data_IF_277970499003
#
_entry.id   IF_277970499003
#
_cell.length_a   1.000
_cell.length_b   1.000
_cell.length_c   1.000
_cell.angle_alpha   90.00
_cell.angle_beta   90.00
_cell.angle_gamma   90.00
#
_symmetry.space_group_name_H-M   'P 1'
#
loop_
_entity.id
_entity.type
_entity.pdbx_description
1 polymer ?
#
# COMPACT_ATOMS: atom_id res chain seq x y z
N UNK A 1 -21.75 15.96 5.05
CA UNK A 1 -20.27 14.70 4.45
C UNK A 1 -20.77 13.80 5.47
N UNK A 2 -20.48 12.26 5.38
CA UNK A 2 -20.57 11.18 6.03
C UNK A 2 -19.57 10.62 6.44
N UNK A 3 -18.60 10.89 6.13
CA UNK A 3 -17.31 10.71 6.56
C UNK A 3 -16.79 8.62 6.02
N UNK A 4 -17.46 8.92 4.87
CA UNK A 4 -17.05 7.48 4.40
C UNK A 4 -15.60 7.12 3.40
N UNK A 5 -14.97 6.40 3.64
CA UNK A 5 -13.64 6.06 2.95
C UNK A 5 -14.51 5.31 1.55
N UNK A 6 -13.93 6.17 0.18
CA UNK A 6 -14.42 5.52 -0.72
C UNK A 6 -12.80 5.72 -2.23
N UNK A 7 -12.81 4.73 -2.69
CA UNK A 7 -12.06 4.68 -3.45
C UNK A 7 -12.26 4.03 -4.67
N UNK A 8 -12.18 5.35 -5.57
CA UNK A 8 -12.63 4.94 -7.11
C UNK A 8 -11.51 5.38 -7.86
N UNK A 9 -11.79 4.76 -9.53
CA UNK A 9 -10.70 5.55 -10.60
C UNK A 9 -11.40 6.41 -11.11
N UNK A 10 -13.03 6.75 -11.00
CA UNK A 10 -13.84 7.47 -11.75
C UNK A 10 -14.83 8.05 -10.59
N UNK A 11 -15.57 9.38 -10.79
CA UNK A 11 -16.77 9.80 -10.55
C UNK A 11 -17.71 9.43 -11.63
N UNK A 12 -19.02 9.38 -11.42
CA UNK A 12 -20.02 9.26 -12.29
C UNK A 12 -21.64 9.73 -11.61
N UNK A 13 -22.45 10.60 -12.07
CA UNK A 13 -23.90 10.44 -12.30
C UNK A 13 -24.54 9.53 -12.37
N UNK A 14 -23.95 8.48 -12.98
CA UNK A 14 -25.01 7.69 -14.14
C UNK A 14 -25.21 6.61 -13.24
N UNK A 15 -26.46 6.23 -13.32
CA UNK A 15 -26.89 4.88 -12.97
C UNK A 15 -26.45 3.34 -13.20
N UNK A 16 -25.92 1.99 -13.13
CA UNK A 16 -25.39 1.02 -13.37
C UNK A 16 -26.86 0.30 -13.89
N UNK A 17 -26.77 -0.68 -14.60
CA UNK A 17 -27.69 -1.09 -15.49
C UNK A 17 -28.57 -2.56 -14.00
N UNK A 18 -29.74 -2.57 -13.77
CA UNK A 18 -30.16 -3.00 -12.46
C UNK A 18 -30.23 -4.66 -12.33
N UNK A 19 -29.88 -5.31 -13.61
CA UNK A 19 -30.29 -6.62 -13.57
C UNK A 19 -28.82 -7.35 -13.65
N UNK A 20 -27.37 -6.50 -13.26
CA UNK A 20 -26.36 -6.81 -12.72
C UNK A 20 -25.91 -8.38 -13.10
N UNK A 21 -25.36 -8.97 -13.99
CA UNK A 21 -24.87 -10.61 -13.96
C UNK A 21 -23.42 -10.47 -12.97
N UNK A 22 -23.15 -11.07 -11.79
CA UNK A 22 -22.42 -10.77 -11.16
C UNK A 22 -22.62 -11.80 -9.67
N UNK A 23 -21.32 -11.91 -9.07
CA UNK A 23 -21.85 -13.05 -7.75
C UNK A 23 -20.94 -12.16 -6.72
N UNK A 24 -21.31 -12.96 -5.58
CA UNK A 24 -20.35 -12.26 -4.14
C UNK A 24 -19.25 -13.57 -4.13
N UNK A 25 -18.50 -13.44 -3.24
CA UNK A 25 -17.51 -13.85 -3.17
C UNK A 25 -16.54 -14.96 -4.04
N UNK A 26 -16.80 -13.81 -5.00
CA UNK A 26 -15.95 -14.18 -6.25
C UNK A 26 -14.53 -13.64 -6.56
N UNK A 27 -13.62 -14.41 -7.18
CA UNK A 27 -12.07 -13.74 -7.40
C UNK A 27 -12.70 -12.73 -8.94
N UNK A 28 -12.08 -11.27 -8.30
CA UNK A 28 -12.14 -10.28 -9.27
C UNK A 28 -10.44 -9.39 -9.53
N UNK A 29 -10.69 -9.03 -10.46
CA UNK A 29 -8.89 -8.29 -11.23
C UNK A 29 -9.79 -6.65 -11.05
N UNK A 30 -9.33 -5.79 -9.79
CA UNK A 30 -9.63 -4.54 -9.25
C UNK A 30 -8.29 -3.81 -9.23
N UNK A 31 -8.01 -2.68 -10.20
CA UNK A 31 -7.09 -1.83 -10.45
C UNK A 31 -5.78 -2.58 -10.66
N UNK A 32 -5.59 -3.79 -11.69
CA UNK A 32 -5.02 -4.56 -12.06
C UNK A 32 -4.45 -5.89 -10.72
N UNK A 33 -5.20 -5.70 -9.77
CA UNK A 33 -4.79 -6.71 -9.12
C UNK A 33 -5.53 -7.62 -8.71
N UNK A 34 -5.58 -9.15 -8.56
CA UNK A 34 -6.64 -9.94 -8.14
C UNK A 34 -6.77 -9.74 -6.72
N UNK A 35 -7.93 -9.85 -6.43
CA UNK A 35 -8.87 -9.79 -5.12
C UNK A 35 -9.59 -11.20 -4.62
N UNK A 36 -9.35 -11.92 -3.73
CA UNK A 36 -9.79 -12.75 -3.58
C UNK A 36 -10.82 -12.78 -1.89
N UNK A 37 -12.02 -13.07 -2.26
CA UNK A 37 -13.02 -12.94 -0.52
C UNK A 37 -11.46 -13.71 0.65
N UNK A 38 -11.11 -12.88 1.60
CA UNK A 38 -10.50 -12.97 2.50
C UNK A 38 -9.20 -12.26 2.44
N UNK A 39 -8.97 -11.77 1.37
CA UNK A 39 -7.49 -10.41 1.46
C UNK A 39 -7.57 -9.57 2.41
N UNK A 40 -7.21 -8.72 2.39
CA UNK A 40 -6.89 -7.49 3.09
C UNK A 40 -6.92 -6.38 2.53
N UNK A 41 -7.55 -5.62 2.26
CA UNK A 41 -7.81 -4.18 1.56
C UNK A 41 -7.16 -2.74 2.43
N UNK A 42 -6.26 -2.24 2.27
CA UNK A 42 -5.62 -1.01 3.00
C UNK A 42 -5.93 0.15 1.94
N UNK A 43 -6.22 0.79 2.43
CA UNK A 43 -6.07 1.98 1.97
C UNK A 43 -5.80 3.44 2.79
N UNK A 44 -5.13 4.21 1.83
CA UNK A 44 -4.78 5.59 2.53
C UNK A 44 -4.31 6.76 1.28
N UNK A 45 -3.68 8.25 2.12
CA UNK A 45 -3.70 9.09 0.95
C UNK A 45 -3.02 8.60 -0.49
N UNK A 46 -2.17 7.77 -0.39
CA UNK A 46 -1.05 7.01 -1.50
C UNK A 46 -1.86 6.13 -2.58
N UNK A 47 -2.77 5.46 -1.93
CA UNK A 47 -3.76 4.57 -2.84
C UNK A 47 -4.33 3.10 -1.95
N UNK A 48 -4.54 2.19 -2.38
CA UNK A 48 -4.82 1.55 -2.02
C UNK A 48 -4.24 -0.02 -2.63
N UNK A 49 -3.98 -0.95 -1.24
CA UNK A 49 -3.37 -2.00 -1.81
C UNK A 49 -3.92 -3.41 -1.62
N UNK A 50 -3.34 -4.60 -1.64
CA UNK A 50 -4.17 -5.76 -1.59
C UNK A 50 -3.13 -7.09 -1.14
N UNK A 51 -3.64 -7.32 0.20
CA UNK A 51 -2.74 -8.24 1.03
C UNK A 51 -3.65 -9.59 1.09
N UNK A 52 -2.81 -10.54 0.08
CA UNK A 52 -2.92 -11.97 0.46
C UNK A 52 -3.71 -12.51 1.80
N UNK A 53 -4.56 -13.05 1.97
CA UNK A 53 -5.06 -13.55 3.11
C UNK A 53 -3.29 -14.48 3.90
N UNK A 54 -3.23 -15.39 3.19
CA UNK A 54 -1.87 -16.31 3.67
C UNK A 54 -1.04 -15.58 4.24
N UNK A 55 -0.64 -14.28 3.72
CA UNK A 55 0.45 -13.70 3.86
C UNK A 55 0.58 -12.32 4.96
N UNK A 56 -0.52 -12.36 5.49
CA UNK A 56 -0.72 -11.04 5.93
C UNK A 56 -0.17 -10.76 7.07
N UNK A 57 -0.20 -11.69 7.92
CA UNK A 57 1.18 -12.00 9.38
C UNK A 57 2.39 -11.49 9.14
N UNK A 58 3.08 -12.12 7.89
CA UNK A 58 4.43 -11.56 7.36
C UNK A 58 3.92 -10.42 7.11
N UNK A 59 3.52 -10.44 5.97
CA UNK A 59 3.97 -8.45 5.41
C UNK A 59 3.17 -7.57 6.33
N UNK A 60 2.64 -7.88 7.32
CA UNK A 60 2.40 -6.66 8.80
C UNK A 60 3.71 -6.14 9.37
N UNK A 61 4.02 -7.63 9.37
CA UNK A 61 5.56 -8.00 10.74
C UNK A 61 6.84 -7.26 9.91
N UNK A 62 6.59 -7.27 8.12
CA UNK A 62 7.69 -6.99 7.76
C UNK A 62 7.56 -5.44 7.34
N UNK A 63 6.46 -4.91 7.61
CA UNK A 63 6.15 -3.56 7.05
C UNK A 63 6.37 -2.74 8.49
N UNK A 64 6.33 -3.36 9.41
CA UNK A 64 6.90 -2.81 10.90
C UNK A 64 8.54 -2.48 10.75
N UNK A 65 9.14 -3.98 10.52
CA UNK A 65 10.54 -3.41 10.60
C UNK A 65 11.11 -2.49 9.71
N UNK A 66 10.39 -2.23 8.55
CA UNK A 66 10.43 -1.16 7.64
C UNK A 66 10.15 0.38 8.31
N UNK A 67 8.65 0.46 8.97
CA UNK A 67 8.88 1.67 9.72
C UNK A 67 9.77 2.09 10.65
N UNK A 68 10.25 0.84 11.65
CA UNK A 68 10.87 1.54 12.34
C UNK A 68 12.27 1.75 12.18
N UNK A 69 12.84 0.86 10.84
CA UNK A 69 14.03 1.72 10.24
C UNK A 69 14.09 2.71 9.56
N UNK A 70 13.00 3.18 9.13
CA UNK A 70 12.31 5.00 8.39
C UNK A 70 12.78 5.71 9.79
N UNK A 71 11.84 5.44 10.28
CA UNK A 71 11.93 6.33 11.79
C UNK A 71 13.10 6.21 12.39
N UNK A 72 14.08 5.54 12.56
CA UNK A 72 15.94 5.55 12.89
C UNK A 72 16.17 6.37 11.78
N UNK A 73 16.01 6.66 10.56
CA UNK A 73 16.79 7.24 9.10
C UNK A 73 16.08 8.83 9.54
N UNK A 74 14.61 8.91 9.50
CA UNK A 74 14.06 10.43 9.93
C UNK A 74 15.17 11.19 10.88
N UNK A 75 15.21 10.08 11.88
CA UNK A 75 16.22 10.94 13.44
C UNK A 75 17.45 11.26 12.93
N UNK A 76 17.78 10.58 12.68
CA UNK A 76 19.36 11.37 12.08
C UNK A 76 19.32 12.05 11.11
N UNK A 77 18.65 12.11 10.19
CA UNK A 77 18.96 13.12 9.42
C UNK A 77 18.01 14.42 10.11
N UNK A 78 17.08 14.21 11.08
CA UNK A 78 16.71 15.28 11.84
C UNK A 78 18.19 15.95 12.48
N UNK A 79 19.07 15.56 13.25
CA UNK A 79 19.99 15.37 13.75
C UNK A 79 21.27 16.26 13.08
N UNK A 80 21.28 16.46 11.56
CA UNK A 80 21.41 17.23 10.95
C UNK A 80 22.49 16.01 9.65
N UNK A 81 22.70 14.82 9.68
CA UNK A 81 22.89 13.89 9.13
C UNK A 81 22.40 14.31 7.53
N UNK A 82 23.00 13.99 6.45
CA UNK A 82 22.80 13.86 4.99
C UNK A 82 22.07 12.20 4.54
N UNK A 83 20.74 12.13 3.94
CA UNK A 83 20.08 10.78 3.72
C UNK A 83 21.27 10.08 2.70
N UNK A 84 22.49 10.52 2.08
CA UNK A 84 23.50 9.82 1.53
C UNK A 84 24.48 9.08 2.74
N UNK A 85 24.62 9.48 3.72
CA UNK A 85 25.53 9.66 4.84
C UNK A 85 24.49 8.64 5.83
N UNK A 86 23.56 8.50 5.83
CA UNK A 86 22.89 7.42 6.49
C UNK A 86 22.63 6.70 6.13
N UNK A 87 22.14 6.10 4.86
CA UNK A 87 22.23 4.76 3.78
C UNK A 87 23.32 4.37 3.51
N UNK A 88 24.73 4.96 3.82
CA UNK A 88 26.12 4.74 3.50
C UNK A 88 26.10 4.27 1.92
N UNK A 89 25.57 5.45 0.92
CA UNK A 89 25.85 4.66 -0.60
C UNK A 89 27.33 4.93 -1.10
N UNK A 90 27.84 5.73 -0.24
CA UNK A 90 29.70 5.35 -0.71
C UNK A 90 30.37 4.02 -0.45
N UNK A 91 29.61 3.34 0.44
CA UNK A 91 29.91 1.62 0.46
C UNK A 91 29.65 0.92 -0.84
N UNK A 92 28.82 1.46 -1.84
CA UNK A 92 27.89 1.00 -2.93
C UNK A 92 28.74 1.45 -3.87
N UNK A 93 29.17 2.59 -3.84
CA UNK A 93 29.94 2.90 -5.52
C UNK A 93 31.00 2.74 -5.81
N UNK A 94 31.25 2.18 -6.83
CA UNK A 94 32.35 1.99 -7.92
C UNK A 94 33.40 2.92 -7.59
N UNK A 95 34.11 2.61 -7.10
CA UNK A 95 35.82 3.31 -7.23
C UNK A 95 36.22 3.52 -8.69
N UNK A 96 35.62 4.58 -9.04
CA UNK A 96 36.49 5.23 -10.27
C UNK A 96 38.36 5.02 -10.07
#
# INVERSE_FOLDING_TARGET
EIGFPCFSRSVTPEAGEPKGFGGIGLEIICGGQVVRTGDWIIGDESGVIVVPQENAVEIANRALDILERENRIREEIKRGRTLSSVQELEKWEKVQ
#
